data_IF_265053224235
#
_entry.id   IF_265053224235
#
_cell.length_a   1.000
_cell.length_b   1.000
_cell.length_c   1.000
_cell.angle_alpha   90.00
_cell.angle_beta   90.00
_cell.angle_gamma   90.00
#
_symmetry.space_group_name_H-M   'P 1'
#
loop_
_entity.id
_entity.type
_entity.pdbx_description
1 polymer ?
#
# COMPACT_ATOMS: atom_id res chain seq x y z
N UNK A 1 -22.48 5.61 -11.12
CA UNK A 1 -23.81 4.70 -11.76
C UNK A 1 -22.63 3.68 -12.45
N UNK A 2 -22.04 3.83 -13.21
CA UNK A 2 -22.11 2.69 -13.66
C UNK A 2 -20.92 1.69 -12.96
N UNK A 3 -19.72 2.34 -11.92
CA UNK A 3 -19.12 0.98 -11.55
C UNK A 3 -19.68 0.40 -10.66
N UNK A 4 -20.73 1.13 -9.42
CA UNK A 4 -21.67 0.01 -8.80
C UNK A 4 -22.36 -1.13 -9.08
N UNK A 5 -22.57 -1.03 -10.82
CA UNK A 5 -23.30 -1.64 -11.09
C UNK A 5 -22.27 -3.34 -11.73
N UNK A 6 -21.21 -2.78 -11.55
CA UNK A 6 -20.09 -4.24 -12.02
C UNK A 6 -20.04 -5.10 -10.75
N UNK A 7 -20.34 -6.83 -11.20
CA UNK A 7 -19.94 -7.62 -10.36
C UNK A 7 -18.81 -7.97 -10.15
N UNK A 8 -18.09 -8.19 -9.13
CA UNK A 8 -16.76 -8.36 -8.54
C UNK A 8 -16.40 -9.34 -9.30
N UNK A 9 -16.32 -10.07 -10.29
CA UNK A 9 -16.02 -11.25 -10.89
C UNK A 9 -13.87 -10.94 -10.90
N UNK A 10 -13.20 -11.84 -11.47
CA UNK A 10 -12.28 -11.80 -11.51
C UNK A 10 -11.71 -11.43 -12.75
N UNK A 11 -12.07 -11.06 -14.26
CA UNK A 11 -12.23 -10.44 -15.17
C UNK A 11 -12.69 -9.17 -15.23
N UNK A 12 -13.60 -8.52 -14.20
CA UNK A 12 -14.23 -6.95 -13.70
C UNK A 12 -13.54 -6.20 -13.20
N UNK A 13 -12.15 -6.62 -12.86
CA UNK A 13 -11.08 -5.68 -12.23
C UNK A 13 -10.76 -4.55 -13.21
N UNK A 14 -10.30 -5.00 -14.54
CA UNK A 14 -9.77 -4.34 -15.82
C UNK A 14 -11.10 -3.18 -16.22
N UNK A 15 -11.84 -3.70 -16.56
CA UNK A 15 -13.43 -3.37 -16.17
C UNK A 15 -13.96 -1.84 -15.50
N UNK A 16 -13.52 -2.07 -14.21
CA UNK A 16 -13.45 -1.37 -13.49
C UNK A 16 -12.77 -0.42 -13.38
N UNK A 17 -11.49 -0.91 -13.38
CA UNK A 17 -10.16 0.65 -13.51
C UNK A 17 -10.85 1.12 -15.16
N UNK A 18 -10.76 0.84 -16.31
CA UNK A 18 -11.21 1.01 -17.66
C UNK A 18 -12.89 2.63 -17.17
N UNK A 19 -13.79 1.62 -16.52
CA UNK A 19 -15.25 2.89 -16.29
C UNK A 19 -14.73 3.73 -15.18
N UNK A 20 -13.41 3.48 -14.46
CA UNK A 20 -13.26 4.32 -13.53
C UNK A 20 -12.43 6.04 -14.48
N UNK A 21 -11.48 5.05 -15.27
CA UNK A 21 -11.03 6.13 -16.17
C UNK A 21 -11.62 7.24 -16.87
N UNK A 22 -12.36 6.52 -17.49
CA UNK A 22 -13.64 6.66 -17.93
C UNK A 22 -14.11 8.28 -17.60
N UNK A 23 -15.18 7.78 -16.30
CA UNK A 23 -15.43 9.17 -15.54
C UNK A 23 -14.49 10.11 -15.07
N UNK A 24 -13.21 10.35 -15.43
CA UNK A 24 -12.28 11.23 -15.58
C UNK A 24 -11.87 11.42 -16.64
N UNK A 25 -12.74 11.39 -18.01
CA UNK A 25 -11.96 11.67 -19.49
C UNK A 25 -11.07 10.55 -19.65
N UNK A 26 -10.22 9.53 -19.33
CA UNK A 26 -9.25 8.71 -19.92
C UNK A 26 -8.00 9.76 -19.48
N UNK A 27 -8.19 10.47 -17.82
CA UNK A 27 -7.00 10.98 -17.64
C UNK A 27 -6.53 10.84 -15.68
N UNK A 28 -7.45 9.96 -15.79
CA UNK A 28 -7.09 9.41 -14.17
C UNK A 28 -5.62 8.35 -13.91
N UNK A 29 -5.59 7.29 -14.84
CA UNK A 29 -4.18 6.57 -15.26
C UNK A 29 -3.15 7.45 -15.04
N UNK A 30 -2.98 8.36 -16.18
CA UNK A 30 -1.95 9.54 -16.25
C UNK A 30 -1.64 10.35 -14.92
N UNK A 31 -2.60 11.10 -14.62
CA UNK A 31 -2.59 11.43 -13.37
C UNK A 31 -1.83 10.96 -12.03
N UNK A 32 -2.63 9.80 -11.65
CA UNK A 32 -2.00 8.86 -10.73
C UNK A 32 -0.80 8.86 -10.95
N UNK A 33 -0.36 8.10 -12.00
CA UNK A 33 0.99 7.66 -12.36
C UNK A 33 2.11 8.78 -12.36
N UNK A 34 1.49 9.94 -12.67
CA UNK A 34 2.78 11.17 -12.78
C UNK A 34 2.91 11.72 -11.17
N UNK A 35 2.05 11.58 -10.33
CA UNK A 35 1.87 11.88 -9.48
C UNK A 35 3.18 11.03 -8.37
N UNK A 36 2.78 9.67 -8.46
CA UNK A 36 3.06 8.25 -7.67
C UNK A 36 4.92 8.47 -8.18
N UNK A 37 5.11 8.79 -9.59
CA UNK A 37 6.24 8.51 -10.19
C UNK A 37 7.51 9.54 -9.80
N UNK A 38 6.73 10.63 -9.32
CA UNK A 38 7.30 12.30 -8.60
C UNK A 38 7.91 11.91 -7.50
N UNK A 39 8.71 11.55 -7.53
CA UNK A 39 9.76 11.68 -5.74
C UNK A 39 9.47 12.75 -4.75
N UNK A 40 8.93 13.99 -5.35
CA UNK A 40 8.53 14.88 -4.21
C UNK A 40 7.74 14.93 -4.11
N UNK A 41 6.23 13.72 -4.85
CA UNK A 41 5.24 13.61 -4.11
C UNK A 41 5.17 12.33 -3.86
N UNK A 42 4.85 11.30 -4.84
CA UNK A 42 5.00 9.74 -3.95
C UNK A 42 3.74 9.19 -3.74
N UNK A 43 3.03 10.38 -3.17
CA UNK A 43 1.42 9.53 -2.68
C UNK A 43 0.53 10.66 -3.22
N UNK A 44 -0.78 9.68 -3.06
CA UNK A 44 -1.98 10.50 -3.08
C UNK A 44 -2.95 10.45 -2.02
N UNK A 45 -4.15 11.10 -2.03
CA UNK A 45 -5.05 10.86 -1.19
C UNK A 45 -6.27 11.14 -1.84
N UNK A 46 -7.14 10.23 -2.30
CA UNK A 46 -8.36 9.69 -2.67
C UNK A 46 -9.73 9.20 -2.21
N UNK A 47 -9.88 11.08 -2.46
CA UNK A 47 -11.67 11.01 -0.96
C UNK A 47 -12.94 11.02 -2.13
N UNK A 48 -13.28 10.17 -2.05
CA UNK A 48 -14.95 10.01 -2.48
C UNK A 48 -15.61 10.94 -2.12
N UNK A 49 -15.87 12.51 -2.82
CA UNK A 49 -17.13 13.45 -2.75
C UNK A 49 -18.71 12.38 -2.65
N UNK A 50 -18.74 12.24 -1.68
CA UNK A 50 -20.55 11.92 -0.96
C UNK A 50 -21.14 12.87 0.11
N UNK A 51 -21.89 13.83 -0.44
CA UNK A 51 -22.58 14.58 0.24
C UNK A 51 -23.79 13.29 -0.16
N UNK A 52 -23.99 13.05 1.92
CA UNK A 52 -25.21 12.36 2.00
C UNK A 52 -25.19 10.54 1.96
N UNK A 53 -24.50 10.14 1.14
CA UNK A 53 -24.84 8.49 1.07
C UNK A 53 -24.04 7.94 2.01
N UNK A 54 -24.31 6.80 2.59
CA UNK A 54 -23.69 5.84 3.66
C UNK A 54 -22.65 4.75 2.54
N UNK A 55 -21.72 4.93 2.96
CA UNK A 55 -20.48 4.01 2.07
C UNK A 55 -21.24 2.57 2.52
N UNK A 56 -20.92 2.12 1.26
CA UNK A 56 -20.99 0.78 0.88
C UNK A 56 -19.97 -0.05 0.98
N UNK A 57 -19.30 -0.96 1.69
CA UNK A 57 -17.96 -1.41 1.65
C UNK A 57 -17.49 -2.18 0.74
N UNK A 58 -18.58 -2.31 0.13
CA UNK A 58 -18.72 -3.20 -2.11
C UNK A 58 -17.91 -2.19 -2.36
N UNK A 59 -18.51 -0.81 -2.96
CA UNK A 59 -18.01 0.25 -3.05
C UNK A 59 -16.79 0.59 -3.25
N UNK A 60 -16.21 0.64 -2.22
CA UNK A 60 -14.95 0.76 -1.45
C UNK A 60 -13.76 0.04 -2.01
N UNK A 61 -13.96 -1.36 -1.91
CA UNK A 61 -13.29 -2.64 -2.68
C UNK A 61 -13.12 -1.94 -3.71
N UNK A 62 -14.45 -2.24 -4.76
CA UNK A 62 -14.18 -1.77 -6.31
C UNK A 62 -13.70 -0.58 -6.50
N UNK A 63 -13.65 0.56 -6.03
CA UNK A 63 -12.85 1.80 -6.19
C UNK A 63 -11.37 1.40 -5.69
N UNK A 64 -11.20 0.76 -4.80
CA UNK A 64 -9.49 0.69 -4.55
C UNK A 64 -8.77 -0.33 -5.32
N UNK A 65 -10.07 -1.43 -5.90
CA UNK A 65 -9.33 -2.48 -7.01
C UNK A 65 -9.20 -1.32 -8.52
N UNK A 66 -10.24 -0.37 -8.65
CA UNK A 66 -10.14 -0.17 -10.07
C UNK A 66 -9.04 0.98 -9.78
N UNK A 67 -8.42 1.97 -8.86
CA UNK A 67 -7.22 2.44 -8.71
C UNK A 67 -5.93 1.43 -9.16
N UNK A 68 -6.38 0.62 -8.12
CA UNK A 68 -4.93 -0.37 -8.43
C UNK A 68 -4.49 -0.71 -10.28
N UNK A 69 -5.23 -0.89 -10.33
CA UNK A 69 -5.49 -1.89 -11.69
C UNK A 69 -4.95 -0.36 -12.83
N UNK A 70 -5.66 1.02 -12.66
CA UNK A 70 -5.50 1.99 -13.07
C UNK A 70 -3.35 2.34 -13.42
N UNK A 71 -3.34 1.85 -12.11
CA UNK A 71 -1.28 2.35 -11.94
C UNK A 71 -0.57 1.02 -11.75
N UNK A 72 -1.25 -0.24 -11.75
CA UNK A 72 -0.54 -1.09 -11.70
C UNK A 72 -0.96 -2.51 -11.68
N UNK A 73 -0.21 -3.64 -11.66
CA UNK A 73 -0.74 -5.05 -11.25
C UNK A 73 -0.50 -5.24 -9.99
N UNK A 74 -1.64 -5.57 -9.07
CA UNK A 74 -1.91 -5.86 -8.16
C UNK A 74 -1.38 -7.10 -7.57
N UNK A 75 -0.49 -7.70 -6.26
CA UNK A 75 0.20 -8.78 -6.08
C UNK A 75 -1.10 -9.95 -5.31
N UNK A 76 -1.19 -10.87 -5.60
CA UNK A 76 -2.12 -11.89 -4.89
C UNK A 76 -1.05 -12.11 -3.72
N UNK A 77 -2.35 -11.66 -2.58
CA UNK A 77 -2.11 -12.56 -1.20
C UNK A 77 -2.44 -13.73 -1.39
N UNK A 78 -1.86 -14.81 -1.18
CA UNK A 78 -1.95 -16.20 -1.08
C UNK A 78 -2.59 -16.54 0.00
N UNK A 79 -2.01 -15.76 1.21
CA UNK A 79 -3.45 -15.50 2.96
C UNK A 79 -4.80 -15.71 2.86
N UNK A 80 -5.08 -14.39 1.93
CA UNK A 80 -6.31 -14.26 2.00
C UNK A 80 -7.07 -14.71 0.44
N UNK A 81 -6.29 -15.47 -0.88
CA UNK A 81 -6.85 -16.32 -1.45
C UNK A 81 -7.14 -14.84 -2.82
N UNK A 82 -6.89 -13.22 -2.50
CA UNK A 82 -7.29 -12.11 -3.15
C UNK A 82 -6.41 -11.45 -3.40
N UNK A 83 -6.78 -10.58 -4.05
CA UNK A 83 -5.57 -9.03 -4.38
C UNK A 83 -6.04 -8.02 -3.53
N UNK A 84 -6.05 -8.37 -2.30
CA UNK A 84 -6.77 -7.68 -0.85
C UNK A 84 -6.88 -7.99 -0.19
N UNK A 85 -5.90 -7.97 1.03
CA UNK A 85 -6.36 -7.82 2.50
C UNK A 85 -7.20 -7.06 3.21
N UNK A 86 -8.21 -7.71 4.05
CA UNK A 86 -9.04 -6.82 5.18
C UNK A 86 -8.47 -6.93 6.45
N UNK A 87 -8.27 -5.91 7.20
CA UNK A 87 -7.28 -5.32 8.34
C UNK A 87 -8.82 -5.15 9.20
N UNK A 88 -9.07 -5.87 10.53
CA UNK A 88 -10.07 -4.77 11.16
C UNK A 88 -8.68 -5.10 12.77
N UNK A 89 -9.20 -3.90 13.50
CA UNK A 89 -9.07 -3.94 15.05
C UNK A 89 -9.88 -4.99 16.01
N UNK A 90 -9.36 -5.71 16.44
CA UNK A 90 -9.42 -7.16 17.26
C UNK A 90 -9.38 -6.17 19.13
N UNK A 91 -9.57 -5.90 19.37
CA UNK A 91 -9.46 -5.37 20.66
C UNK A 91 -9.25 -6.45 21.75
N UNK A 92 -8.14 -7.76 21.19
CA UNK A 92 -7.82 -8.77 22.01
C UNK A 92 -6.03 -8.53 21.69
N UNK A 93 -5.34 -8.29 22.63
CA UNK A 93 -3.82 -8.65 22.91
C UNK A 93 -3.18 -9.95 22.38
N UNK A 94 -2.92 -9.99 21.08
CA UNK A 94 -2.39 -11.88 21.28
C UNK A 94 -0.77 -11.07 20.63
N UNK A 95 -0.37 -12.03 21.96
CA UNK A 95 1.24 -11.23 21.86
C UNK A 95 2.40 -11.73 20.67
N UNK A 96 1.71 -11.85 19.57
CA UNK A 96 3.05 -12.54 18.85
C UNK A 96 2.64 -11.92 17.41
N UNK A 97 2.20 -10.89 17.56
CA UNK A 97 2.49 -10.28 16.02
C UNK A 97 2.23 -8.52 16.30
N UNK A 98 2.87 -8.10 15.90
CA UNK A 98 2.36 -6.22 15.64
C UNK A 98 1.44 -6.07 14.93
N UNK A 99 1.03 -7.11 14.63
CA UNK A 99 -0.22 -6.79 13.59
C UNK A 99 -1.57 -7.01 14.20
N UNK A 100 -1.82 -7.51 15.39
CA UNK A 100 -2.53 -7.58 16.38
C UNK A 100 -2.38 -6.72 17.47
N UNK A 101 -1.93 -6.02 18.16
CA UNK A 101 -1.30 -4.87 18.95
C UNK A 101 -2.47 -4.03 18.11
N UNK A 102 -3.63 -3.51 19.09
CA UNK A 102 -4.47 -2.76 18.84
C UNK A 102 -4.44 -1.04 19.36
N UNK A 103 -3.57 -1.26 20.50
CA UNK A 103 -3.26 0.18 21.15
C UNK A 103 -1.58 0.84 21.11
N UNK A 104 -0.78 -0.33 20.59
CA UNK A 104 0.29 -0.36 19.92
C UNK A 104 0.65 1.09 18.60
N UNK A 105 1.58 1.70 18.60
CA UNK A 105 2.02 2.54 17.51
C UNK A 105 3.04 1.24 16.67
N UNK A 106 2.67 1.31 15.74
CA UNK A 106 2.95 1.20 14.23
C UNK A 106 4.71 1.81 13.84
N UNK A 107 6.18 1.14 14.00
CA UNK A 107 6.96 1.92 13.96
C UNK A 107 6.92 2.20 12.35
N UNK A 108 7.39 3.37 12.20
CA UNK A 108 7.79 3.49 10.67
C UNK A 108 8.46 2.13 9.87
N UNK A 109 8.04 2.35 8.76
CA UNK A 109 8.62 1.19 8.11
C UNK A 109 8.53 1.21 6.53
N UNK A 110 9.07 0.07 6.08
CA UNK A 110 9.10 0.17 4.53
C UNK A 110 8.03 -2.05 4.31
N UNK A 111 6.99 -1.73 3.46
CA UNK A 111 6.34 -2.96 3.08
C UNK A 111 7.09 -4.05 1.93
N UNK A 112 7.28 -5.38 2.22
CA UNK A 112 7.42 -5.99 0.85
C UNK A 112 9.00 -6.43 1.19
N UNK A 113 9.65 -6.12 2.34
CA UNK A 113 11.42 -6.54 2.31
C UNK A 113 11.66 -7.81 1.89
N UNK A 114 10.93 -9.15 2.23
CA UNK A 114 11.26 -10.10 2.55
C UNK A 114 10.43 -10.75 0.94
N UNK A 115 10.27 -10.62 -0.10
CA UNK A 115 10.00 -10.61 -1.29
C UNK A 115 10.72 -10.36 -2.19
N UNK A 116 10.58 -11.23 -3.06
CA UNK A 116 11.54 -11.44 -4.22
C UNK A 116 10.84 -10.17 -5.24
N UNK A 117 9.51 -10.06 -5.62
CA UNK A 117 9.06 -9.03 -6.55
C UNK A 117 8.39 -7.62 -5.01
N UNK A 118 9.66 -6.80 -5.53
CA UNK A 118 9.28 -5.57 -4.23
C UNK A 118 7.91 -4.97 -4.88
N UNK A 119 7.47 -4.66 -3.89
CA UNK A 119 6.05 -3.73 -4.15
C UNK A 119 6.64 -2.24 -4.18
N UNK A 120 6.10 -1.99 -5.41
CA UNK A 120 6.52 -0.69 -5.88
C UNK A 120 5.30 0.23 -5.08
N UNK A 121 3.83 0.27 -4.81
CA UNK A 121 2.87 0.87 -4.31
C UNK A 121 2.18 0.32 -3.36
N UNK A 122 1.23 0.95 -2.28
CA UNK A 122 0.24 0.56 -1.28
C UNK A 122 -0.70 1.01 -1.53
N UNK A 123 -2.34 0.89 -1.66
CA UNK A 123 -3.14 1.28 -2.16
C UNK A 123 -3.95 1.36 -0.15
N UNK A 124 -3.93 1.95 0.80
CA UNK A 124 -4.76 1.56 2.07
C UNK A 124 -6.46 2.33 1.78
N UNK A 125 -7.25 1.38 1.93
CA UNK A 125 -8.76 2.16 2.07
C UNK A 125 -9.29 1.75 3.24
N UNK A 126 -9.76 3.10 3.97
CA UNK A 126 -10.39 3.11 5.58
C UNK A 126 -11.97 2.92 4.93
N UNK A 127 -12.36 1.59 5.30
CA UNK A 127 -13.29 1.23 5.39
C UNK A 127 -14.59 2.10 6.63
N UNK A 128 -14.31 2.01 7.74
CA UNK A 128 -14.95 2.28 8.29
C UNK A 128 -14.06 2.39 9.86
N UNK A 129 -14.58 3.78 10.13
CA UNK A 129 -14.29 3.91 11.75
C UNK A 129 -15.58 4.33 12.81
N UNK A 130 -15.23 3.74 13.87
CA UNK A 130 -16.45 3.85 14.97
C UNK A 130 -15.66 4.69 16.09
N UNK A 131 -16.17 5.53 17.24
CA UNK A 131 -15.51 6.03 17.84
C UNK A 131 -13.60 5.82 18.04
N UNK A 132 -13.15 6.30 17.38
CA UNK A 132 -11.58 5.94 17.15
C UNK A 132 -11.03 7.07 17.56
N UNK A 133 -10.31 7.17 18.37
CA UNK A 133 -9.28 8.09 19.14
C UNK A 133 -7.53 7.37 18.23
N UNK A 134 -6.62 7.85 17.56
CA UNK A 134 -5.75 7.44 16.88
C UNK A 134 -6.15 6.39 16.00
N UNK A 135 -5.27 5.67 14.91
CA UNK A 135 -5.24 4.62 14.17
C UNK A 135 -4.60 5.83 12.68
N UNK A 136 -4.19 6.58 13.00
CA UNK A 136 -4.01 7.69 12.13
C UNK A 136 -2.77 6.71 11.44
N UNK A 137 -2.94 6.94 9.76
CA UNK A 137 -1.72 6.89 9.06
C UNK A 137 -0.51 7.60 9.45
N UNK A 138 0.83 7.92 9.22
CA UNK A 138 1.86 8.53 9.58
C UNK A 138 2.68 8.03 8.27
N UNK A 139 2.97 8.92 7.13
CA UNK A 139 3.74 8.78 6.04
C UNK A 139 5.34 9.98 6.15
N UNK A 140 6.09 9.15 5.99
CA UNK A 140 7.54 9.88 6.24
C UNK A 140 7.78 10.00 4.67
N UNK A 141 8.41 11.19 3.96
CA UNK A 141 9.10 11.08 3.04
C UNK A 141 10.46 10.64 3.10
N UNK A 142 10.84 10.11 2.34
CA UNK A 142 12.33 9.58 2.22
C UNK A 142 13.37 11.18 2.39
N UNK A 143 13.14 11.61 1.58
CA UNK A 143 14.21 12.70 1.99
C UNK A 143 14.05 14.27 2.65
N UNK A 144 12.95 13.60 3.53
CA UNK A 144 12.89 14.93 4.65
C UNK A 144 13.48 13.90 5.79
N UNK A 145 13.85 12.19 5.90
CA UNK A 145 14.73 11.69 7.15
C UNK A 145 15.84 12.41 6.75
N UNK A 146 16.15 13.27 7.92
CA UNK A 146 17.40 13.97 8.28
C UNK A 146 18.47 12.65 8.45
N UNK A 147 18.41 11.61 8.45
CA UNK A 147 19.31 10.40 8.82
C UNK A 147 19.67 9.68 7.40
N UNK A 148 19.06 10.38 5.93
CA UNK A 148 19.00 9.36 4.98
C UNK A 148 20.22 9.29 4.47
N UNK A 149 21.41 10.90 4.17
CA UNK A 149 22.39 11.05 3.96
C UNK A 149 23.35 9.92 4.61
N UNK A 150 23.26 10.41 5.96
CA UNK A 150 24.26 9.22 6.61
C UNK A 150 24.00 7.65 6.60
N UNK A 151 22.94 7.35 6.55
CA UNK A 151 22.80 6.44 6.71
C UNK A 151 23.16 5.26 5.45
N UNK A 152 22.75 5.75 4.54
CA UNK A 152 22.44 5.97 3.36
C UNK A 152 24.24 5.61 2.62
N UNK A 153 24.75 6.25 3.11
CA UNK A 153 26.52 6.27 3.33
C UNK A 153 27.06 5.31 3.79
N UNK A 154 26.76 4.82 5.22
CA UNK A 154 27.38 3.91 5.78
C UNK A 154 27.89 2.81 4.77
N UNK A 155 28.69 2.29 4.79
CA UNK A 155 29.42 0.70 4.14
C UNK A 155 28.05 -0.47 5.14
N UNK A 156 27.45 -0.19 5.74
CA UNK A 156 27.16 -1.61 6.74
C UNK A 156 25.15 -1.18 6.12
N UNK A 157 25.21 -0.65 5.56
CA UNK A 157 23.73 0.13 4.64
C UNK A 157 23.76 -0.65 3.34
N UNK A 158 25.02 -0.74 2.38
CA UNK A 158 24.93 -1.36 1.59
C UNK A 158 25.04 -3.06 1.78
N UNK A 159 25.77 -3.59 2.42
CA UNK A 159 25.60 -5.18 2.61
C UNK A 159 24.85 -5.53 2.66
N UNK A 160 24.52 -6.75 2.21
CA UNK A 160 23.15 -7.58 2.06
C UNK A 160 22.93 -8.17 3.36
N UNK A 161 21.66 -8.04 3.44
CA UNK A 161 20.90 -8.86 4.94
C UNK A 161 19.94 -9.54 4.24
N UNK A 162 19.78 -10.85 4.86
CA UNK A 162 18.78 -11.70 4.41
C UNK A 162 17.04 -11.06 5.47
N UNK A 163 16.23 -11.36 4.60
CA UNK A 163 15.34 -10.53 4.87
C UNK A 163 13.93 -11.84 5.22
N UNK A 164 13.28 -11.95 6.23
CA UNK A 164 13.05 -13.01 6.26
C UNK A 164 11.20 -12.91 6.71
N UNK A 165 10.20 -13.46 6.24
CA UNK A 165 8.64 -13.39 6.35
C UNK A 165 8.57 -13.31 8.06
N UNK A 166 7.52 -12.55 8.47
CA UNK A 166 7.33 -12.56 9.95
C UNK A 166 6.89 -14.14 10.20
N UNK A 167 6.77 -14.60 11.15
CA UNK A 167 6.00 -15.93 11.42
C UNK A 167 4.60 -16.07 11.34
N UNK A 168 3.73 -14.45 11.49
CA UNK A 168 2.39 -14.27 11.44
C UNK A 168 1.91 -14.76 9.58
N UNK A 169 2.93 -14.58 9.05
CA UNK A 169 2.39 -14.88 7.51
C UNK A 169 2.38 -16.16 7.29
N UNK A 170 2.87 -17.00 7.84
CA UNK A 170 2.58 -18.01 7.78
C UNK A 170 3.12 -18.50 6.02
N UNK A 171 4.09 -18.34 5.81
CA UNK A 171 5.28 -18.41 4.35
C UNK A 171 6.92 -18.16 4.97
N UNK A 172 7.43 -18.96 4.37
CA UNK A 172 9.11 -18.95 4.81
C UNK A 172 9.70 -18.08 3.28
N UNK A 173 9.37 -17.13 2.95
CA UNK A 173 9.96 -15.95 2.07
C UNK A 173 11.31 -15.70 2.86
N UNK A 174 12.28 -16.26 2.09
CA UNK A 174 13.48 -15.31 2.33
C UNK A 174 14.25 -14.74 1.39
N UNK A 175 15.05 -13.29 1.39
CA UNK A 175 15.17 -12.94 0.11
C UNK A 175 16.79 -11.92 0.65
N UNK A 176 17.99 -12.06 -0.09
CA UNK A 176 19.22 -11.16 0.61
C UNK A 176 19.22 -9.66 -0.63
N UNK A 177 19.24 -8.87 0.21
CA UNK A 177 19.48 -7.16 -0.27
C UNK A 177 20.20 -5.92 0.60
N UNK A 178 20.78 -5.35 0.49
CA UNK A 178 21.09 -4.42 1.51
C UNK A 178 19.67 -3.25 1.53
N UNK A 179 20.17 -2.60 2.71
CA UNK A 179 18.98 -1.84 3.34
C UNK A 179 18.79 -0.60 2.32
N UNK A 180 19.54 0.13 1.60
CA UNK A 180 19.50 1.06 0.64
C UNK A 180 20.29 0.80 -0.40
N UNK A 181 19.70 1.24 -1.35
CA UNK A 181 19.53 1.29 -2.46
C UNK A 181 19.66 2.46 -3.49
N UNK A 182 20.01 2.65 -4.84
CA UNK A 182 19.63 3.77 -5.68
C UNK A 182 18.56 3.70 -6.55
N UNK A 183 17.37 5.03 -6.71
CA UNK A 183 17.04 5.22 -7.77
C UNK A 183 17.52 5.33 -9.31
N UNK A 184 16.63 5.20 -10.34
CA UNK A 184 17.63 5.38 -11.46
C UNK A 184 18.12 6.56 -11.71
N UNK A 185 18.31 8.02 -10.93
CA UNK A 185 18.65 9.21 -10.58
C UNK A 185 20.08 9.25 -9.98
N UNK A 186 20.42 7.77 -9.45
CA UNK A 186 21.14 7.85 -8.28
C UNK A 186 20.78 8.29 -6.61
N UNK A 187 19.39 8.59 -6.68
CA UNK A 187 19.06 9.09 -5.21
C UNK A 187 18.96 7.63 -4.26
N UNK A 188 19.38 8.01 -2.87
CA UNK A 188 18.83 6.45 -1.78
C UNK A 188 17.42 5.96 -2.09
N UNK A 189 17.40 5.27 -2.06
CA UNK A 189 15.62 4.22 -1.61
C UNK A 189 16.13 3.52 -0.70
N UNK A 190 15.02 3.11 0.49
CA UNK A 190 15.33 1.86 1.40
C UNK A 190 14.12 0.70 0.64
N UNK A 191 14.49 -0.09 0.98
CA UNK A 191 14.06 -1.42 0.94
C UNK A 191 13.78 -2.10 2.81
#
# INVERSE_FOLDING_TARGET
HSILSLEYKPFSRFSLAKSLDEVFENNLSKTLSEILNDRKTGTAIVEPDIKNKKFDKDFLVKLSTGLAYLVGNPNFDSMTGKYYARFHVKHQDSSDSYLRKAYTNLDLHTDGTYVKEKTDWIIMTKMEEQNVGGGESVILHLDDWEHLEDLSNDPIGQEDFVWGSPKSKNVDYKVEHPVFSKDKNGKPTIS
#
